data_IF_919598424751
#
_entry.id   IF_919598424751
#
_cell.length_a   1.000
_cell.length_b   1.000
_cell.length_c   1.000
_cell.angle_alpha   90.00
_cell.angle_beta   90.00
_cell.angle_gamma   90.00
#
_symmetry.space_group_name_H-M   'P 1'
#
loop_
_entity.id
_entity.type
_entity.pdbx_description
1 polymer ?
#
# COMPACT_ATOMS: atom_id res chain seq x y z
N UNK A 1 -36.34 -42.77 16.55
CA UNK A 1 -36.35 -41.47 16.35
C UNK A 1 -35.26 -40.73 17.30
N UNK A 2 -34.07 -40.62 16.73
CA UNK A 2 -33.65 -39.57 15.90
C UNK A 2 -32.38 -39.23 16.08
N UNK A 3 -31.20 -39.92 15.27
CA UNK A 3 -29.64 -39.30 15.73
C UNK A 3 -29.26 -38.14 14.92
N UNK A 4 -29.59 -37.11 14.98
CA UNK A 4 -29.66 -35.56 14.16
C UNK A 4 -29.50 -34.73 14.91
N UNK A 5 -28.54 -34.33 16.18
CA UNK A 5 -28.05 -32.68 16.47
C UNK A 5 -27.06 -32.70 17.47
N UNK A 6 -25.89 -33.39 17.07
CA UNK A 6 -24.70 -33.43 17.90
C UNK A 6 -23.52 -34.23 17.09
N UNK A 7 -23.15 -33.20 15.74
CA UNK A 7 -21.83 -33.05 15.54
C UNK A 7 -22.28 -32.00 14.59
N UNK A 8 -21.91 -30.45 14.58
CA UNK A 8 -21.93 -29.29 13.69
C UNK A 8 -20.59 -28.49 14.18
N UNK A 9 -19.85 -28.52 15.65
CA UNK A 9 -19.21 -27.38 15.93
C UNK A 9 -17.78 -27.83 15.49
N UNK A 10 -17.56 -27.92 14.33
CA UNK A 10 -16.52 -28.70 13.38
C UNK A 10 -16.45 -27.84 12.08
N UNK A 11 -14.87 -26.85 12.21
CA UNK A 11 -14.60 -26.05 11.06
C UNK A 11 -15.24 -24.49 10.48
N UNK A 12 -15.35 -23.71 11.37
CA UNK A 12 -14.48 -22.77 10.91
C UNK A 12 -12.83 -22.69 10.98
N UNK A 13 -12.81 -22.59 9.39
CA UNK A 13 -10.90 -22.29 9.32
C UNK A 13 -11.09 -20.72 9.97
N UNK A 14 -9.85 -20.78 11.08
CA UNK A 14 -9.32 -19.52 11.21
C UNK A 14 -9.24 -19.21 9.99
N UNK A 15 -9.70 -17.71 9.57
CA UNK A 15 -9.18 -17.05 8.48
C UNK A 15 -7.88 -16.45 8.94
N UNK A 16 -7.05 -17.11 8.24
CA UNK A 16 -5.37 -16.88 8.57
C UNK A 16 -5.24 -15.37 8.38
N UNK A 17 -5.12 -14.70 9.85
CA UNK A 17 -4.87 -12.63 9.90
C UNK A 17 -3.87 -12.74 8.88
N UNK A 18 -4.24 -12.07 7.46
CA UNK A 18 -3.61 -11.74 6.65
C UNK A 18 -2.60 -10.55 7.62
N UNK A 19 -1.31 -10.89 7.33
CA UNK A 19 0.03 -10.49 8.01
C UNK A 19 -0.40 -8.89 7.75
N UNK A 20 -0.42 -7.95 8.41
CA UNK A 20 -0.70 -6.64 8.62
C UNK A 20 0.53 -6.09 7.78
N UNK A 21 0.27 -5.25 6.70
CA UNK A 21 1.12 -5.00 5.67
C UNK A 21 1.85 -3.89 6.60
N UNK A 22 3.14 -4.37 7.31
CA UNK A 22 4.07 -3.62 7.84
C UNK A 22 4.90 -3.17 6.25
N UNK A 23 4.59 -2.02 5.84
CA UNK A 23 5.22 -0.96 4.85
C UNK A 23 6.54 -0.59 5.34
N UNK A 24 6.90 -1.28 5.10
CA UNK A 24 8.80 -0.62 5.91
C UNK A 24 8.82 0.42 5.40
N UNK A 25 8.96 1.57 6.54
CA UNK A 25 9.41 3.14 6.19
C UNK A 25 10.75 3.43 4.73
N UNK A 26 11.40 2.08 4.75
CA UNK A 26 12.34 1.75 3.59
C UNK A 26 12.24 1.25 2.42
N UNK A 27 10.79 1.07 2.19
CA UNK A 27 10.45 0.02 1.26
C UNK A 27 10.50 0.97 -0.33
N UNK A 28 11.17 1.44 -1.25
CA UNK A 28 11.00 1.93 -2.19
C UNK A 28 9.61 2.30 -2.63
N UNK A 29 8.65 1.24 -2.90
CA UNK A 29 7.59 1.27 -3.24
C UNK A 29 6.86 2.95 -2.46
N UNK A 30 6.94 2.60 -1.42
CA UNK A 30 6.58 3.58 0.00
C UNK A 30 6.95 4.79 -0.27
N UNK A 31 8.26 5.36 -0.39
CA UNK A 31 9.52 5.99 -0.65
C UNK A 31 8.54 6.84 -1.97
N UNK A 32 8.55 6.16 -3.29
CA UNK A 32 8.21 6.49 -4.70
C UNK A 32 6.59 7.55 -3.74
N UNK A 33 5.61 6.63 -3.74
CA UNK A 33 3.88 6.49 -3.34
C UNK A 33 4.23 7.90 -2.64
N UNK A 34 4.87 8.34 -1.66
CA UNK A 34 4.92 9.47 -0.55
C UNK A 34 5.50 10.73 -1.42
N UNK A 35 6.53 10.58 -2.40
CA UNK A 35 7.29 11.53 -3.31
C UNK A 35 5.86 12.14 -4.03
N UNK A 36 5.03 11.04 -4.81
CA UNK A 36 3.85 11.46 -5.63
C UNK A 36 2.65 12.28 -4.93
N UNK A 37 2.65 11.55 -3.89
CA UNK A 37 1.52 12.04 -2.74
C UNK A 37 1.63 13.39 -2.37
N UNK A 38 3.06 14.04 -2.33
CA UNK A 38 2.85 15.19 -1.45
C UNK A 38 3.49 16.44 -2.97
N UNK A 39 4.06 15.75 -4.03
CA UNK A 39 3.54 16.73 -5.21
C UNK A 39 2.80 16.90 -5.93
N UNK A 40 1.32 16.42 -5.18
CA UNK A 40 -0.16 16.80 -5.37
C UNK A 40 -0.28 17.14 -6.55
N UNK A 41 0.51 16.94 -7.71
CA UNK A 41 0.07 17.43 -9.14
C UNK A 41 -0.41 16.72 -10.05
N UNK A 42 -1.83 15.78 -9.37
CA UNK A 42 -2.75 14.88 -9.98
C UNK A 42 -3.87 15.63 -10.04
N UNK A 43 -4.52 15.41 -11.19
CA UNK A 43 -5.89 15.98 -11.45
C UNK A 43 -7.19 14.69 -11.24
N UNK A 44 -6.67 13.17 -11.37
CA UNK A 44 -7.39 12.31 -11.22
C UNK A 44 -6.55 11.17 -10.25
N UNK A 45 -7.71 10.20 -9.42
CA UNK A 45 -6.87 9.00 -8.93
C UNK A 45 -5.87 7.71 -9.49
N UNK A 46 -7.01 7.60 -11.02
CA UNK A 46 -6.11 7.02 -11.98
C UNK A 46 -4.67 7.37 -12.46
N UNK A 47 -4.80 8.39 -12.93
CA UNK A 47 -3.34 9.05 -12.91
C UNK A 47 -2.15 9.33 -11.96
N UNK A 48 -2.98 9.32 -10.74
CA UNK A 48 -1.80 8.89 -9.42
C UNK A 48 -0.82 8.03 -9.29
N UNK A 49 -2.13 6.79 -9.49
CA UNK A 49 -1.56 5.35 -9.38
C UNK A 49 -0.81 5.13 -10.45
N UNK A 50 -1.05 5.53 -11.78
CA UNK A 50 -0.12 5.31 -12.78
C UNK A 50 1.25 6.01 -12.41
N UNK A 51 0.95 7.45 -12.40
CA UNK A 51 2.61 7.97 -11.88
C UNK A 51 3.38 6.81 -11.11
N UNK A 52 3.02 6.42 -10.01
CA UNK A 52 4.10 5.64 -8.60
C UNK A 52 4.29 4.56 -9.64
N UNK A 53 3.46 3.76 -10.33
CA UNK A 53 3.47 2.28 -10.91
C UNK A 53 4.85 2.35 -11.76
N UNK A 54 4.72 3.57 -12.77
CA UNK A 54 5.33 4.34 -13.64
C UNK A 54 6.90 4.19 -13.32
N UNK A 55 6.90 4.96 -12.06
CA UNK A 55 8.01 5.12 -11.56
C UNK A 55 9.15 4.15 -10.79
N UNK A 56 7.90 3.34 -10.02
CA UNK A 56 8.88 1.94 -9.86
C UNK A 56 8.82 0.89 -10.32
N UNK A 57 8.23 0.76 -11.73
CA UNK A 57 8.85 0.21 -13.08
C UNK A 57 9.87 0.87 -13.50
N UNK A 58 10.72 2.04 -13.24
CA UNK A 58 11.47 2.39 -14.01
C UNK A 58 12.64 2.40 -12.91
N UNK A 59 12.27 2.62 -11.44
CA UNK A 59 12.82 2.61 -10.36
C UNK A 59 13.55 0.72 -10.43
N UNK A 60 12.67 -0.21 -10.95
CA UNK A 60 13.34 -1.44 -10.56
C UNK A 60 14.18 -1.60 -11.82
N UNK A 61 13.98 -1.27 -13.31
CA UNK A 61 15.06 -1.31 -14.42
C UNK A 61 16.30 -0.69 -13.78
N UNK A 62 16.27 -0.01 -13.36
CA UNK A 62 17.66 0.91 -12.96
C UNK A 62 18.58 0.21 -11.86
N UNK A 63 17.96 -0.72 -11.26
CA UNK A 63 18.28 -1.37 -10.14
C UNK A 63 18.59 -2.85 -11.49
N UNK A 64 19.01 -3.01 -12.18
CA UNK A 64 19.16 -3.94 -13.70
C UNK A 64 18.05 -5.23 -13.14
N UNK A 65 16.94 -4.87 -12.38
CA UNK A 65 15.83 -6.42 -12.27
C UNK A 65 15.26 -6.57 -13.44
N UNK A 66 15.58 -7.70 -14.19
CA UNK A 66 15.06 -7.80 -15.82
C UNK A 66 13.31 -8.87 -14.94
N UNK A 67 12.24 -7.77 -15.52
CA UNK A 67 10.66 -8.10 -15.56
C UNK A 67 10.82 -9.13 -17.22
N UNK A 68 10.13 -10.45 -17.08
CA UNK A 68 9.78 -10.55 -18.61
C UNK A 68 8.90 -10.02 -19.22
N UNK A 69 8.88 -9.63 -20.36
CA UNK A 69 7.58 -9.00 -20.80
C UNK A 69 6.30 -9.62 -20.91
N UNK A 70 6.10 -11.00 -20.39
CA UNK A 70 4.86 -11.71 -20.12
C UNK A 70 4.34 -11.40 -18.92
N UNK A 71 5.53 -11.40 -17.60
CA UNK A 71 4.77 -11.02 -16.64
C UNK A 71 4.90 -9.34 -16.19
N UNK A 72 5.21 -8.57 -17.52
CA UNK A 72 5.17 -7.07 -16.89
C UNK A 72 3.89 -6.59 -16.39
N UNK A 73 2.80 -6.98 -17.39
CA UNK A 73 1.27 -6.57 -17.06
C UNK A 73 0.77 -7.07 -15.83
N UNK A 74 1.02 -8.28 -15.76
CA UNK A 74 0.72 -8.57 -14.61
C UNK A 74 1.11 -7.89 -13.07
N UNK A 75 2.70 -7.39 -12.58
CA UNK A 75 3.24 -6.66 -12.29
C UNK A 75 2.50 -5.14 -11.72
N UNK A 76 2.46 -4.68 -12.97
CA UNK A 76 2.04 -3.39 -12.87
C UNK A 76 0.56 -3.44 -12.63
N UNK A 77 -0.51 -4.38 -12.87
CA UNK A 77 -1.63 -5.06 -12.06
C UNK A 77 -1.32 -4.56 -10.64
N UNK A 78 -0.27 -5.76 -10.06
CA UNK A 78 -0.34 -5.66 -8.62
C UNK A 78 0.15 -4.82 -7.90
N UNK A 79 0.84 -3.94 -8.43
CA UNK A 79 1.22 -2.84 -8.09
C UNK A 79 0.52 -1.49 -7.57
N UNK A 80 -0.29 -1.54 -9.18
CA UNK A 80 -1.73 -0.79 -8.84
C UNK A 80 -2.38 -0.69 -7.84
N UNK A 81 -2.86 -2.05 -7.44
CA UNK A 81 -3.68 -2.69 -6.43
C UNK A 81 -3.10 -2.09 -4.93
N UNK A 82 -1.76 -2.30 -4.63
CA UNK A 82 -1.32 -2.17 -3.39
C UNK A 82 -1.03 -0.44 -3.51
N UNK A 83 -0.72 -0.26 -4.29
CA UNK A 83 -0.81 1.15 -4.72
C UNK A 83 -2.10 2.23 -3.78
N UNK A 84 -3.30 1.66 -4.50
CA UNK A 84 -4.50 2.46 -4.51
C UNK A 84 -5.00 1.72 -3.36
N UNK A 85 -4.42 0.55 -2.40
CA UNK A 85 -4.48 0.18 -0.93
C UNK A 85 -3.81 1.47 -0.32
N UNK A 86 -2.47 1.61 -0.31
CA UNK A 86 -1.94 2.73 0.47
C UNK A 86 -2.09 3.99 0.39
N UNK A 87 -3.15 4.60 -1.00
CA UNK A 87 -3.58 5.69 -1.24
C UNK A 87 -4.87 5.89 -0.25
N UNK A 88 -5.52 4.80 -0.07
CA UNK A 88 -6.95 4.61 0.75
C UNK A 88 -7.00 4.93 2.36
N UNK A 89 -5.56 3.93 2.47
CA UNK A 89 -5.31 4.14 3.79
C UNK A 89 -4.47 5.51 4.41
N UNK A 90 -4.16 5.97 3.56
CA UNK A 90 -3.72 7.80 3.84
C UNK A 90 -4.68 8.25 3.73
N UNK A 91 -5.17 8.99 3.01
CA UNK A 91 -6.50 9.66 2.73
C UNK A 91 -7.24 9.41 3.84
N UNK A 92 -8.37 8.48 4.16
CA UNK A 92 -8.95 7.90 5.44
C UNK A 92 -7.80 7.16 6.46
N UNK A 93 -6.99 7.33 6.64
CA UNK A 93 -6.37 6.98 7.77
C UNK A 93 -6.92 5.11 7.62
N UNK A 94 -6.52 4.20 8.87
CA UNK A 94 -6.26 2.80 9.36
C UNK A 94 -8.40 2.51 9.33
N UNK A 95 -8.50 2.45 7.56
CA UNK A 95 -10.23 1.87 7.51
C UNK A 95 -9.92 0.23 8.17
N UNK A 96 -9.88 0.06 9.03
CA UNK A 96 -10.91 -0.93 9.59
C UNK A 96 -12.14 -0.01 10.77
N UNK A 97 -13.11 -0.66 10.49
CA UNK A 97 -14.43 -0.11 11.43
C UNK A 97 -13.74 -0.29 13.28
N UNK A 98 -13.53 -1.13 12.78
CA UNK A 98 -12.87 -1.57 14.35
C UNK A 98 -11.12 -0.96 14.70
N UNK A 99 -10.62 0.10 14.20
CA UNK A 99 -9.35 0.52 14.44
C UNK A 99 -9.78 2.38 14.56
N UNK A 100 -10.71 2.52 13.50
CA UNK A 100 -11.64 3.95 13.91
C UNK A 100 -12.42 3.98 15.19
N UNK A 101 -12.81 2.97 15.55
CA UNK A 101 -13.30 3.44 17.35
C UNK A 101 -11.94 3.26 18.61
N UNK A 102 -10.90 3.16 17.99
CA UNK A 102 -9.44 3.15 19.11
C UNK A 102 -9.58 4.45 18.85
N UNK A 103 -9.12 5.28 17.89
CA UNK A 103 -8.50 6.44 17.28
C UNK A 103 -8.44 7.84 17.49
N UNK A 104 -9.73 8.40 18.13
CA UNK A 104 -10.12 9.23 18.77
C UNK A 104 -8.85 10.28 19.17
N UNK A 105 -7.80 9.98 19.40
CA UNK A 105 -6.68 10.52 20.11
C UNK A 105 -5.45 11.03 19.59
N UNK A 106 -5.34 11.13 18.08
CA UNK A 106 -4.03 11.25 17.61
C UNK A 106 -4.25 12.51 16.71
N UNK A 107 -4.49 13.60 16.90
CA UNK A 107 -4.44 14.63 15.61
C UNK A 107 -3.10 15.33 15.10
N UNK A 108 -3.18 14.92 13.73
CA UNK A 108 -1.88 15.79 13.23
C UNK A 108 -0.48 16.17 13.41
N UNK A 109 0.44 15.90 12.44
CA UNK A 109 1.50 16.92 12.40
C UNK A 109 1.91 16.57 10.90
N UNK A 110 1.17 17.03 9.69
CA UNK A 110 1.20 16.97 8.23
C UNK A 110 2.56 17.67 7.97
N UNK A 111 2.92 18.90 8.35
CA UNK A 111 4.12 19.90 7.47
C UNK A 111 5.20 19.50 7.83
N UNK A 112 5.74 18.78 9.09
CA UNK A 112 6.98 18.18 9.31
C UNK A 112 7.57 16.93 7.95
N UNK A 113 6.52 16.69 7.82
CA UNK A 113 6.75 14.78 6.95
C UNK A 113 7.21 15.13 5.22
N UNK A 114 6.67 16.52 5.13
CA UNK A 114 7.55 16.99 3.45
C UNK A 114 8.58 17.27 3.39
N UNK A 115 9.59 17.60 4.26
CA UNK A 115 11.11 17.80 4.24
C UNK A 115 11.64 16.41 4.44
N UNK A 116 11.01 15.73 4.97
CA UNK A 116 11.76 14.42 5.34
C UNK A 116 11.73 12.80 4.21
N UNK A 117 10.23 12.99 3.54
CA UNK A 117 10.30 12.39 2.13
C UNK A 117 11.17 13.11 1.00
N UNK A 118 11.21 13.98 1.10
CA UNK A 118 12.08 14.77 0.25
C UNK A 118 13.57 14.18 0.28
N UNK A 119 13.67 14.50 0.66
CA UNK A 119 15.12 13.51 1.72
C UNK A 119 15.80 12.07 1.36
N UNK A 120 14.26 11.21 1.71
CA UNK A 120 13.98 10.08 1.88
C UNK A 120 14.35 9.81 -0.51
N UNK A 121 13.94 11.07 -0.76
CA UNK A 121 14.25 10.11 -2.11
C UNK A 121 15.07 10.62 -3.06
N UNK A 122 15.87 11.57 -2.82
CA UNK A 122 16.89 12.09 -3.57
C UNK A 122 18.22 10.81 -2.81
N UNK A 123 18.45 9.94 -1.62
CA UNK A 123 19.17 9.01 -1.28
C UNK A 123 18.72 7.67 -2.66
N UNK A 124 17.85 7.53 -2.90
CA UNK A 124 17.07 6.44 -3.71
C UNK A 124 17.65 6.35 -5.67
N UNK A 125 18.14 8.08 -5.75
CA UNK A 125 18.36 8.53 -7.28
C UNK A 125 19.74 8.80 -7.92
N UNK A 126 20.75 9.23 -6.45
CA UNK A 126 21.86 9.00 -6.46
C UNK A 126 22.43 7.75 -6.50
#
# INVERSE_FOLDING_TARGET
MSKFFQNLERRFPRRRRKKAFSVRKSDPLFIIFERHLYDFNYESRELFVKGVVDAYVSHLAKQKVVVPPAWRQHLEQSIAEEVSDMLVRRLYGCLNVEELKKKEKQEATLPSTRREARKRYQKLVG
#
